data_IF_488503162939
#
_entry.id   IF_488503162939
#
_cell.length_a   1.000
_cell.length_b   1.000
_cell.length_c   1.000
_cell.angle_alpha   90.00
_cell.angle_beta   90.00
_cell.angle_gamma   90.00
#
_symmetry.space_group_name_H-M   'P 1'
#
loop_
_entity.id
_entity.type
_entity.pdbx_description
1 polymer ?
#
# COMPACT_ATOMS: atom_id res chain seq x y z
N UNK A 1 42.26 -52.47 -25.81
CA UNK A 1 41.46 -52.90 -26.40
C UNK A 1 39.92 -52.36 -26.46
N UNK A 2 39.60 -51.54 -26.91
CA UNK A 2 38.69 -50.78 -27.94
C UNK A 2 37.46 -51.89 -27.95
N UNK A 3 35.98 -51.33 -28.30
CA UNK A 3 35.54 -49.87 -29.04
C UNK A 3 34.00 -49.91 -28.50
N UNK A 4 33.80 -48.62 -28.92
CA UNK A 4 32.36 -48.51 -30.09
C UNK A 4 31.42 -48.08 -28.75
N UNK A 5 30.50 -47.13 -28.87
CA UNK A 5 29.99 -45.78 -29.19
C UNK A 5 29.17 -46.01 -29.97
N UNK A 6 27.78 -45.38 -29.42
CA UNK A 6 26.62 -45.07 -30.34
C UNK A 6 26.07 -44.07 -30.00
N UNK A 7 26.11 -42.97 -31.15
CA UNK A 7 25.25 -41.76 -30.93
C UNK A 7 23.91 -42.11 -30.64
N UNK A 8 22.87 -41.46 -30.30
CA UNK A 8 21.44 -41.04 -30.95
C UNK A 8 21.24 -39.79 -30.39
N UNK A 9 21.44 -38.61 -31.35
CA UNK A 9 20.89 -37.98 -32.11
C UNK A 9 19.99 -37.67 -31.99
N UNK A 10 19.83 -35.74 -31.64
CA UNK A 10 19.03 -35.12 -31.16
C UNK A 10 17.40 -34.92 -32.13
N UNK A 11 15.99 -34.80 -31.88
CA UNK A 11 15.24 -34.16 -32.84
C UNK A 11 14.59 -32.79 -31.77
N UNK A 12 14.46 -32.25 -32.67
CA UNK A 12 14.09 -30.84 -32.88
C UNK A 12 12.79 -30.77 -33.62
N UNK A 13 11.63 -30.69 -33.58
CA UNK A 13 10.64 -30.07 -34.40
C UNK A 13 10.61 -28.35 -34.28
N UNK A 14 11.12 -28.21 -35.02
CA UNK A 14 10.72 -26.58 -35.76
C UNK A 14 9.01 -26.85 -36.01
N UNK A 15 8.32 -25.91 -35.27
CA UNK A 15 7.20 -25.63 -35.79
C UNK A 15 7.46 -24.15 -36.27
N UNK A 16 7.29 -23.94 -37.63
CA UNK A 16 7.51 -22.31 -38.46
C UNK A 16 5.90 -22.42 -39.17
N UNK A 17 5.81 -20.99 -39.83
CA UNK A 17 4.47 -20.85 -40.72
C UNK A 17 3.15 -20.55 -40.09
N UNK A 18 2.04 -19.38 -40.29
CA UNK A 18 2.21 -18.41 -40.79
C UNK A 18 1.45 -18.02 -40.10
N UNK A 19 1.07 -16.14 -40.60
CA UNK A 19 0.00 -15.31 -40.02
C UNK A 19 -1.47 -15.92 -40.98
N UNK A 20 -2.63 -15.85 -40.39
CA UNK A 20 -3.53 -15.28 -40.13
C UNK A 20 -4.54 -14.19 -39.65
N UNK A 21 -4.68 -12.91 -40.54
CA UNK A 21 -5.93 -11.79 -40.07
C UNK A 21 -6.80 -12.79 -41.10
N UNK A 22 -8.20 -12.85 -39.97
CA UNK A 22 -8.89 -11.73 -40.72
C UNK A 22 -10.24 -11.49 -40.14
N UNK A 23 -10.96 -10.11 -40.37
CA UNK A 23 -12.41 -9.98 -40.27
C UNK A 23 -12.45 -8.39 -39.11
N UNK A 24 -12.19 -7.56 -40.10
CA UNK A 24 -13.49 -6.36 -39.67
C UNK A 24 -14.50 -6.47 -39.24
N UNK A 25 -15.03 -6.00 -38.09
CA UNK A 25 -16.44 -6.07 -37.43
C UNK A 25 -16.96 -4.73 -36.85
N UNK A 26 -17.36 -3.77 -38.13
CA UNK A 26 -17.65 -2.61 -37.91
C UNK A 26 -19.19 -2.75 -36.96
N UNK A 27 -18.96 -2.54 -35.79
CA UNK A 27 -20.02 -2.47 -35.18
C UNK A 27 -20.82 -0.78 -34.51
N UNK A 28 -21.55 -0.56 -35.42
CA UNK A 28 -21.72 0.83 -35.38
C UNK A 28 -23.10 0.74 -34.31
N UNK A 29 -22.71 1.17 -32.97
CA UNK A 29 -23.99 1.26 -31.84
C UNK A 29 -24.31 2.80 -31.85
N UNK A 30 -25.37 2.87 -32.77
CA UNK A 30 -25.96 4.13 -32.34
C UNK A 30 -26.84 3.65 -31.13
N UNK A 31 -26.86 5.00 -29.78
CA UNK A 31 -28.17 5.00 -28.99
C UNK A 31 -28.22 6.28 -29.23
N UNK A 32 -28.90 7.07 -30.23
CA UNK A 32 -29.82 7.76 -29.76
C UNK A 32 -31.08 7.80 -28.64
N UNK A 33 -31.42 8.40 -27.75
CA UNK A 33 -32.61 9.15 -27.39
C UNK A 33 -32.74 8.58 -25.79
N UNK A 34 -32.44 9.65 -24.58
CA UNK A 34 -33.29 9.79 -23.80
C UNK A 34 -33.20 11.37 -23.03
N UNK A 35 -32.39 12.18 -23.82
CA UNK A 35 -33.03 13.60 -22.78
C UNK A 35 -34.02 13.73 -21.80
N UNK A 36 -33.95 12.97 -20.51
CA UNK A 36 -34.71 13.74 -19.86
C UNK A 36 -34.20 14.23 -18.21
N UNK A 37 -34.00 15.94 -18.70
CA UNK A 37 -33.72 16.74 -17.84
C UNK A 37 -34.78 17.23 -16.98
N UNK A 38 -34.83 16.78 -15.99
CA UNK A 38 -36.06 17.04 -14.80
C UNK A 38 -35.10 17.86 -14.13
N UNK A 39 -35.64 19.83 -14.39
CA UNK A 39 -34.85 20.75 -13.43
C UNK A 39 -35.77 20.13 -12.08
N UNK A 40 -34.75 20.31 -10.89
CA UNK A 40 -35.13 20.33 -9.62
C UNK A 40 -34.64 20.86 -8.97
N UNK A 41 -35.46 22.12 -8.87
CA UNK A 41 -35.05 23.48 -8.21
C UNK A 41 -34.89 22.88 -6.53
N UNK A 42 -34.02 22.79 -6.17
CA UNK A 42 -34.02 22.99 -4.37
C UNK A 42 -33.81 24.04 -3.93
N UNK A 43 -34.82 24.11 -2.30
CA UNK A 43 -34.76 25.17 -1.69
C UNK A 43 -33.65 25.50 -0.92
N UNK A 44 -32.97 26.66 -0.65
CA UNK A 44 -32.06 27.06 0.27
C UNK A 44 -32.40 26.52 1.48
N UNK A 45 -31.82 26.18 2.70
CA UNK A 45 -31.78 25.33 3.77
C UNK A 45 -31.09 26.86 4.64
N UNK A 46 -31.58 26.95 5.73
CA UNK A 46 -30.99 27.87 6.36
C UNK A 46 -29.80 27.46 7.53
N UNK A 47 -28.67 28.25 7.76
CA UNK A 47 -27.29 27.83 8.38
C UNK A 47 -27.78 27.46 9.67
N UNK A 48 -27.75 26.23 9.88
CA UNK A 48 -27.46 25.65 11.71
C UNK A 48 -25.51 26.14 11.54
N UNK A 49 -25.34 26.80 12.94
CA UNK A 49 -24.27 27.23 13.22
C UNK A 49 -23.21 25.91 13.81
N UNK A 50 -22.23 25.59 12.99
CA UNK A 50 -21.66 24.40 13.39
C UNK A 50 -20.84 24.48 14.72
N UNK A 51 -21.08 24.23 16.04
CA UNK A 51 -20.07 24.41 17.03
C UNK A 51 -18.92 23.73 16.69
N UNK A 52 -18.09 24.41 16.69
CA UNK A 52 -16.42 23.75 16.16
C UNK A 52 -16.37 22.81 17.68
N UNK A 53 -16.52 21.92 17.84
CA UNK A 53 -15.99 20.89 18.58
C UNK A 53 -14.89 20.16 18.24
N UNK A 54 -13.53 21.33 18.77
CA UNK A 54 -12.12 21.32 18.59
C UNK A 54 -11.93 20.27 18.94
N UNK A 55 -11.69 18.84 18.34
CA UNK A 55 -11.21 17.46 18.97
C UNK A 55 -9.54 17.77 18.44
N UNK A 56 -8.86 18.55 19.37
CA UNK A 56 -7.34 18.23 19.14
C UNK A 56 -7.08 16.48 18.87
N UNK A 57 -6.57 16.85 17.48
CA UNK A 57 -6.17 15.67 16.81
C UNK A 57 -4.48 16.12 17.14
N UNK A 58 -4.00 15.17 18.50
CA UNK A 58 -3.14 14.78 19.00
C UNK A 58 -2.63 13.47 17.47
N UNK A 59 -1.90 14.30 16.47
CA UNK A 59 -1.28 13.59 15.63
C UNK A 59 0.07 13.58 15.95
N UNK A 60 0.32 12.21 16.79
CA UNK A 60 1.47 11.56 16.96
C UNK A 60 2.41 11.61 15.81
N UNK A 61 3.13 12.27 15.65
CA UNK A 61 4.16 12.58 14.70
C UNK A 61 4.67 11.47 14.01
N UNK A 62 4.16 11.06 13.12
CA UNK A 62 4.06 9.35 12.52
C UNK A 62 5.13 9.83 11.33
N UNK A 63 6.63 9.79 11.65
CA UNK A 63 7.68 10.29 10.50
C UNK A 63 7.75 9.63 9.74
N UNK A 64 6.73 9.52 9.02
CA UNK A 64 6.52 8.85 7.54
C UNK A 64 8.48 8.84 6.86
N UNK A 65 9.13 7.25 6.78
CA UNK A 65 10.40 7.70 5.98
C UNK A 65 10.03 8.22 4.78
N UNK A 66 10.36 9.10 4.12
CA UNK A 66 10.44 9.62 2.69
C UNK A 66 11.44 9.04 1.61
N UNK A 67 11.57 8.32 1.00
CA UNK A 67 12.31 7.78 0.33
C UNK A 67 13.27 9.16 -0.62
N UNK A 68 14.63 8.43 -0.89
CA UNK A 68 15.72 9.74 -0.97
C UNK A 68 15.81 9.57 -2.53
N UNK A 69 15.61 8.37 -2.94
CA UNK A 69 15.97 7.59 -4.51
C UNK A 69 14.50 7.26 -5.27
N UNK A 70 14.62 6.99 -6.17
CA UNK A 70 13.41 6.75 -7.06
C UNK A 70 13.51 4.90 -6.82
N UNK A 71 15.01 4.10 -6.40
CA UNK A 71 13.95 2.70 -6.34
C UNK A 71 14.18 2.66 -4.60
N UNK A 72 14.85 3.21 -4.02
CA UNK A 72 13.78 3.03 -3.08
C UNK A 72 12.37 3.44 -2.85
N UNK A 73 11.82 3.95 -2.86
CA UNK A 73 10.53 4.47 -2.87
C UNK A 73 9.69 2.89 -3.37
N UNK A 74 10.39 2.64 -4.65
CA UNK A 74 9.99 1.40 -5.73
C UNK A 74 9.63 0.09 -4.42
N UNK A 75 10.80 -0.07 -3.93
CA UNK A 75 11.27 -0.84 -2.86
C UNK A 75 9.98 -0.93 -1.58
N UNK A 76 10.17 0.39 -0.66
CA UNK A 76 9.25 0.64 -0.09
C UNK A 76 7.69 0.40 -0.44
N UNK A 77 7.13 0.71 -1.61
CA UNK A 77 5.68 0.33 -2.30
C UNK A 77 5.84 -1.25 -2.41
N UNK A 78 6.82 -1.71 -2.29
CA UNK A 78 7.13 -3.30 -3.01
C UNK A 78 6.56 -3.66 -1.10
N UNK A 79 7.03 -3.30 -0.49
CA UNK A 79 7.33 -3.62 0.83
C UNK A 79 5.57 -3.48 1.43
N UNK A 80 5.03 -2.42 1.80
CA UNK A 80 3.73 -1.88 2.12
C UNK A 80 2.65 -2.94 1.33
N UNK A 81 2.83 -2.81 -0.41
CA UNK A 81 1.89 -4.19 -1.26
C UNK A 81 2.11 -4.84 -0.56
N UNK A 82 2.66 -5.67 -0.18
CA UNK A 82 2.95 -7.15 0.53
C UNK A 82 2.21 -6.99 1.80
N UNK A 83 2.48 -6.25 2.78
CA UNK A 83 2.10 -5.46 4.16
C UNK A 83 0.21 -5.78 3.84
N UNK A 84 -0.34 -4.80 3.02
CA UNK A 84 -1.72 -4.70 2.52
C UNK A 84 -2.33 -6.22 2.09
N UNK A 85 -1.72 -7.00 1.19
CA UNK A 85 -1.92 -8.12 0.93
C UNK A 85 -1.97 -8.88 1.86
N UNK A 86 -0.71 -9.02 2.66
CA UNK A 86 -1.34 -9.91 3.75
C UNK A 86 -1.33 -9.90 4.97
N UNK A 87 -2.35 -8.79 5.52
CA UNK A 87 -3.09 -8.42 6.23
C UNK A 87 -4.29 -9.05 5.61
N UNK A 88 -4.95 -8.64 4.62
CA UNK A 88 -6.27 -8.88 3.93
C UNK A 88 -6.11 -10.82 3.73
N UNK A 89 -5.13 -11.31 3.75
CA UNK A 89 -4.88 -12.70 2.85
C UNK A 89 -4.99 -13.22 4.55
N UNK A 90 -4.74 -12.74 5.61
CA UNK A 90 -4.34 -13.36 6.89
C UNK A 90 -6.03 -13.37 7.74
N UNK A 91 -6.87 -11.88 7.72
CA UNK A 91 -7.69 -11.43 8.06
C UNK A 91 -7.39 -10.50 9.27
N UNK A 92 -6.30 -10.05 8.72
CA UNK A 92 -5.60 -9.06 9.96
C UNK A 92 -5.73 -7.35 9.27
N UNK A 93 -6.55 -7.13 8.87
CA UNK A 93 -7.38 -5.80 8.48
C UNK A 93 -6.34 -4.58 9.09
N UNK A 94 -6.09 -4.36 10.16
CA UNK A 94 -5.39 -3.79 11.19
C UNK A 94 -4.13 -3.74 10.43
N UNK A 95 -3.42 -4.82 10.75
CA UNK A 95 -1.86 -4.73 9.68
C UNK A 95 -2.39 -4.01 8.32
N UNK A 96 -2.89 -4.08 7.87
CA UNK A 96 -3.17 -3.16 6.21
C UNK A 96 -3.63 -1.62 6.60
N UNK A 97 -4.55 -1.42 7.47
CA UNK A 97 -4.99 -0.10 7.55
C UNK A 97 -4.18 1.01 7.70
N UNK A 98 -3.23 1.04 7.77
CA UNK A 98 -2.01 2.22 8.20
C UNK A 98 -1.11 1.97 7.13
N UNK A 99 -0.65 0.91 6.18
CA UNK A 99 0.02 0.84 4.95
C UNK A 99 -0.84 1.34 3.78
N UNK A 100 -2.40 1.63 4.01
CA UNK A 100 -2.98 1.93 3.18
C UNK A 100 -3.30 3.27 2.96
N UNK A 101 -3.03 3.73 4.36
CA UNK A 101 -2.90 5.39 4.52
C UNK A 101 -1.53 5.88 3.53
N UNK A 102 -0.96 5.77 4.03
CA UNK A 102 1.15 5.41 3.83
C UNK A 102 1.28 5.45 2.76
N UNK A 103 0.57 4.59 1.81
CA UNK A 103 1.07 3.99 0.58
C UNK A 103 0.73 5.33 -0.44
N UNK A 104 -0.67 5.69 -0.39
CA UNK A 104 -1.15 7.57 -1.05
C UNK A 104 -0.13 8.31 -0.96
N UNK A 105 1.03 8.57 0.20
CA UNK A 105 1.52 9.48 -0.01
C UNK A 105 3.38 8.82 -0.70
N UNK A 106 3.13 7.86 -0.47
CA UNK A 106 4.69 7.19 -1.11
C UNK A 106 4.45 7.50 -2.71
N UNK A 107 3.53 7.23 -3.25
CA UNK A 107 3.45 7.43 -4.66
C UNK A 107 2.75 8.94 -4.78
N UNK A 108 3.25 10.17 -4.05
CA UNK A 108 3.54 11.11 -4.69
C UNK A 108 4.94 11.48 -4.67
N UNK A 109 5.66 10.89 -3.85
CA UNK A 109 6.86 10.88 -3.83
C UNK A 109 7.38 10.26 -4.94
N UNK A 110 6.87 9.31 -4.90
CA UNK A 110 7.61 8.16 -6.41
C UNK A 110 7.63 9.13 -7.55
N UNK A 111 6.57 9.79 -7.94
CA UNK A 111 6.00 10.77 -9.20
C UNK A 111 7.12 11.91 -9.53
N UNK A 112 7.53 12.86 -8.05
CA UNK A 112 8.75 13.39 -7.71
C UNK A 112 9.87 13.09 -7.93
N UNK A 113 10.31 11.67 -7.59
CA UNK A 113 11.73 11.11 -7.64
C UNK A 113 11.59 11.14 -9.16
N UNK A 114 10.56 9.83 -9.34
CA UNK A 114 10.80 9.95 -11.19
C UNK A 114 11.45 11.28 -12.07
N UNK A 115 11.03 12.53 -11.59
CA UNK A 115 11.49 13.32 -12.29
C UNK A 115 12.67 14.03 -12.36
N UNK A 116 13.50 13.28 -11.57
CA UNK A 116 15.09 13.35 -11.14
C UNK A 116 15.65 12.39 -12.48
N UNK A 117 14.92 11.25 -12.79
CA UNK A 117 15.35 10.15 -13.49
C UNK A 117 15.19 10.21 -14.62
N UNK A 118 16.34 9.49 -15.23
CA UNK A 118 16.95 9.78 -16.63
C UNK A 118 15.92 8.68 -17.00
N UNK A 119 14.40 8.73 -16.95
CA UNK A 119 13.51 8.00 -17.27
C UNK A 119 12.86 8.98 -19.05
N UNK A 120 12.82 7.80 -20.36
CA UNK A 120 12.09 8.24 -21.10
C UNK A 120 10.68 9.21 -21.40
N UNK A 121 10.00 9.34 -22.28
CA UNK A 121 8.54 10.18 -21.95
C UNK A 121 7.54 9.21 -22.17
N UNK A 122 8.15 8.04 -22.75
CA UNK A 122 6.83 6.67 -22.82
C UNK A 122 7.25 6.21 -21.39
N UNK A 123 8.12 5.87 -20.52
CA UNK A 123 8.53 5.64 -19.05
C UNK A 123 7.92 6.30 -18.30
N UNK A 124 8.08 7.99 -18.45
CA UNK A 124 7.22 8.50 -17.72
C UNK A 124 5.96 8.72 -17.97
N UNK A 125 4.96 8.11 -18.85
CA UNK A 125 3.55 7.92 -19.63
C UNK A 125 3.13 6.81 -18.41
N UNK A 126 3.78 5.49 -18.45
CA UNK A 126 3.85 4.17 -17.89
C UNK A 126 3.56 4.77 -16.32
N UNK A 127 4.45 5.28 -16.22
CA UNK A 127 4.46 5.54 -14.55
C UNK A 127 3.39 6.34 -14.05
N UNK A 128 3.15 7.60 -14.71
CA UNK A 128 1.82 7.61 -14.57
C UNK A 128 0.26 7.34 -14.37
N UNK A 129 0.59 6.31 -15.37
CA UNK A 129 -0.75 5.56 -15.80
C UNK A 129 -0.69 4.32 -14.89
N UNK A 130 0.80 3.69 -14.22
CA UNK A 130 0.72 2.80 -12.80
C UNK A 130 0.06 3.47 -11.50
N UNK A 131 0.60 4.91 -11.50
CA UNK A 131 0.12 5.75 -9.82
C UNK A 131 -0.88 5.42 -10.18
N UNK A 132 -1.45 6.45 -10.73
CA UNK A 132 -3.29 6.64 -11.04
C UNK A 132 -3.82 5.28 -10.78
N UNK A 133 -3.55 4.28 -11.23
CA UNK A 133 -3.47 2.73 -11.09
C UNK A 133 -4.11 1.91 -9.64
N UNK A 134 -2.44 2.85 -8.81
CA UNK A 134 -2.19 1.74 -7.79
C UNK A 134 -3.17 2.89 -6.60
N UNK A 135 -3.36 4.21 -7.03
CA UNK A 135 -4.40 5.17 -6.14
C UNK A 135 -5.75 5.24 -6.19
N UNK A 136 -6.03 4.42 -6.98
CA UNK A 136 -7.43 4.44 -7.36
C UNK A 136 -7.80 2.91 -6.63
N UNK A 137 -6.75 1.82 -7.05
CA UNK A 137 -7.14 0.75 -6.64
C UNK A 137 -7.11 0.50 -4.67
N UNK A 138 -5.91 0.97 -4.29
CA UNK A 138 -5.77 0.93 -2.85
C UNK A 138 -6.79 2.01 -2.66
N UNK A 139 -6.92 3.09 -3.10
CA UNK A 139 -8.14 4.22 -2.42
C UNK A 139 -9.71 3.12 -2.10
N UNK A 140 -9.82 2.39 -3.61
CA UNK A 140 -11.27 1.73 -3.48
C UNK A 140 -11.16 0.10 -2.56
N UNK A 141 -10.24 -0.14 -1.32
CA UNK A 141 -9.66 -1.06 -0.80
C UNK A 141 -9.67 -0.21 0.53
N UNK A 142 -9.23 1.24 0.23
CA UNK A 142 -9.46 1.37 2.26
C UNK A 142 -10.83 2.15 2.06
N UNK A 143 -11.73 2.32 1.08
CA UNK A 143 -13.05 2.86 1.51
C UNK A 143 -14.14 1.31 2.03
N UNK A 144 -13.64 0.50 0.81
CA UNK A 144 -14.19 -0.38 1.29
C UNK A 144 -13.91 -1.01 3.57
N UNK A 145 -12.13 -1.18 3.28
CA UNK A 145 -12.11 -1.14 5.25
C UNK A 145 -12.69 -0.36 5.77
N UNK A 146 -12.84 0.78 5.26
CA UNK A 146 -14.10 1.94 5.87
C UNK A 146 -15.68 1.84 6.19
N UNK A 147 -15.96 0.70 5.61
CA UNK A 147 -17.44 0.63 4.95
C UNK A 147 -18.12 1.29 4.37
N UNK A 148 -17.26 2.10 3.10
CA UNK A 148 -18.09 2.49 2.15
C UNK A 148 -18.19 1.55 0.80
N UNK A 149 -19.00 2.21 -0.09
CA UNK A 149 -18.40 1.39 -1.40
C UNK A 149 -17.26 1.36 -1.78
N UNK A 150 -16.79 0.04 -1.99
CA UNK A 150 -15.47 -0.03 -3.04
C UNK A 150 -14.98 -1.07 -3.52
N UNK A 151 -13.80 -1.77 -3.56
CA UNK A 151 -13.23 -2.84 -3.84
C UNK A 151 -12.48 -3.76 -2.51
N UNK A 152 -12.65 -4.99 -2.61
CA UNK A 152 -12.10 -5.80 -1.62
C UNK A 152 -10.71 -5.62 -2.44
N UNK A 153 -9.14 -5.99 -1.67
CA UNK A 153 -7.79 -6.57 -1.94
C UNK A 153 -8.42 -7.05 -3.12
N UNK A 154 -8.57 -8.46 -3.21
CA UNK A 154 -8.87 -9.79 -4.19
C UNK A 154 -8.97 -9.29 -5.55
N UNK A 155 -10.28 -8.45 -5.67
CA UNK A 155 -10.92 -7.88 -6.58
C UNK A 155 -9.89 -7.03 -7.33
N UNK A 156 -8.92 -6.28 -7.14
CA UNK A 156 -7.94 -5.65 -7.40
C UNK A 156 -6.71 -6.01 -8.01
N UNK A 157 -5.88 -6.98 -7.01
CA UNK A 157 -4.85 -7.58 -6.70
C UNK A 157 -4.11 -7.57 -8.04
N UNK A 158 -4.88 -8.47 -9.36
CA UNK A 158 -4.20 -7.98 -10.58
C UNK A 158 -3.65 -6.81 -10.79
N UNK A 159 -4.46 -5.61 -10.56
CA UNK A 159 -4.63 -4.65 -11.36
C UNK A 159 -2.90 -4.13 -10.74
N UNK A 160 -3.35 -4.43 -9.27
CA UNK A 160 -2.06 -3.78 -8.38
C UNK A 160 -1.05 -4.52 -8.82
N UNK A 161 -0.73 -5.43 -9.03
CA UNK A 161 0.65 -6.39 -9.16
C UNK A 161 0.98 -6.07 -10.69
N UNK A 162 0.17 -5.66 -11.98
CA UNK A 162 0.62 -5.42 -12.95
C UNK A 162 1.29 -3.79 -12.93
N UNK A 163 0.12 -2.99 -12.59
CA UNK A 163 1.26 -1.32 -12.50
C UNK A 163 2.62 -1.84 -11.28
N UNK A 164 2.80 -2.21 -10.33
CA UNK A 164 3.89 -2.17 -9.60
C UNK A 164 4.77 -3.23 -10.00
N UNK A 165 4.55 -3.78 -11.50
CA UNK A 165 5.50 -4.67 -12.47
C UNK A 165 5.97 -3.53 -12.93
N UNK A 166 5.33 -2.67 -13.46
CA UNK A 166 5.09 -1.84 -14.75
C UNK A 166 6.67 -0.94 -14.54
N UNK A 167 6.25 -0.28 -12.89
CA UNK A 167 6.91 0.62 -12.49
C UNK A 167 8.28 -0.03 -12.33
N UNK A 168 8.77 -0.94 -10.93
CA UNK A 168 9.40 -1.99 -11.09
C UNK A 168 10.40 -2.48 -12.16
N UNK A 169 10.22 -2.42 -13.29
CA UNK A 169 10.45 -2.56 -14.51
C UNK A 169 11.63 -1.75 -15.30
N UNK A 170 11.23 -0.21 -14.20
CA UNK A 170 11.94 0.71 -14.58
C UNK A 170 13.55 0.89 -13.88
N UNK A 171 13.18 0.25 -12.42
CA UNK A 171 14.84 0.76 -11.65
C UNK A 171 16.13 -0.24 -12.50
N UNK A 172 17.10 1.07 -12.32
CA UNK A 172 18.11 0.66 -12.97
C UNK A 172 18.74 -0.53 -12.17
N UNK A 173 19.54 -1.81 -12.81
CA UNK A 173 20.45 -2.72 -11.93
C UNK A 173 21.81 -1.21 -11.50
N UNK A 174 21.98 -1.18 -10.23
CA UNK A 174 22.67 -0.79 -9.30
C UNK A 174 22.12 0.27 -8.17
N UNK A 175 21.03 0.77 -8.47
CA UNK A 175 20.58 1.72 -7.65
C UNK A 175 19.76 1.01 -6.50
N UNK A 176 19.23 -0.25 -6.43
CA UNK A 176 18.45 -0.90 -5.20
C UNK A 176 19.02 -1.18 -3.49
N UNK A 177 20.55 -0.56 -3.83
CA UNK A 177 21.29 -0.96 -2.63
C UNK A 177 22.10 0.13 -2.44
N UNK A 178 21.08 1.37 -1.37
CA UNK A 178 22.35 2.42 -0.67
C UNK A 178 22.53 1.18 0.77
N UNK A 179 23.76 0.85 0.43
CA UNK A 179 24.14 0.31 2.05
C UNK A 179 24.83 1.36 2.68
N UNK A 180 23.80 2.18 3.12
CA UNK A 180 24.23 3.03 4.68
C UNK A 180 25.29 2.42 5.50
N UNK A 181 26.57 1.93 4.75
CA UNK A 181 27.53 2.66 5.66
C UNK A 181 28.15 3.94 6.86
N UNK A 182 26.78 4.11 7.38
CA UNK A 182 26.97 5.16 8.30
C UNK A 182 28.15 4.49 9.49
N UNK A 183 29.50 5.19 9.00
CA UNK A 183 30.18 5.00 9.92
C UNK A 183 29.53 6.63 11.16
N UNK A 184 29.47 6.36 11.90
CA UNK A 184 29.23 6.95 13.52
C UNK A 184 30.70 7.08 13.91
N UNK A 185 30.79 8.57 13.32
CA UNK A 185 32.43 9.05 13.69
C UNK A 185 32.00 9.85 14.87
N UNK A 186 31.93 9.15 16.34
CA UNK A 186 32.25 9.88 17.36
C UNK A 186 32.19 10.79 17.56
N UNK A 187 30.67 11.54 17.83
CA UNK A 187 30.67 13.12 18.76
C UNK A 187 31.29 12.92 19.89
N UNK A 188 32.11 13.12 20.56
CA UNK A 188 32.17 13.30 21.82
C UNK A 188 31.28 14.39 22.36
N UNK A 189 30.27 13.88 23.06
CA UNK A 189 29.43 14.48 24.13
C UNK A 189 30.23 15.78 25.26
N UNK A 190 30.91 16.66 24.46
CA UNK A 190 31.26 17.38 25.67
C UNK A 190 30.43 18.19 26.61
N UNK A 191 30.68 17.96 27.69
CA UNK A 191 30.16 18.36 28.86
C UNK A 191 29.32 19.50 29.17
N UNK A 192 27.50 19.37 29.22
CA UNK A 192 26.85 20.50 29.21
C UNK A 192 26.37 20.68 30.85
N UNK A 193 27.63 21.02 31.60
CA UNK A 193 27.16 21.17 33.08
C UNK A 193 25.50 22.00 33.32
N UNK A 194 24.71 21.25 33.99
CA UNK A 194 23.46 21.24 34.45
C UNK A 194 23.70 21.95 36.01
N UNK A 195 23.65 23.01 35.92
CA UNK A 195 23.70 24.13 37.10
C UNK A 195 21.91 23.85 38.03
N UNK A 196 21.82 22.96 39.04
CA UNK A 196 20.97 23.56 39.68
C UNK A 196 19.59 24.46 39.44
N UNK A 197 18.54 23.51 39.76
CA UNK A 197 17.27 23.91 40.32
C UNK A 197 16.88 23.27 40.82
N UNK A 198 16.89 23.31 42.34
CA UNK A 198 15.39 23.37 43.62
C UNK A 198 15.04 22.21 43.47
N UNK A 199 14.84 21.18 44.56
CA UNK A 199 13.92 20.62 45.53
C UNK A 199 12.30 21.30 45.39
N UNK A 200 11.74 19.67 45.01
CA UNK A 200 9.96 20.39 45.69
C UNK A 200 9.28 19.18 45.64
N UNK A 201 9.45 18.98 47.27
CA UNK A 201 8.97 17.37 47.72
C UNK A 201 6.93 17.51 47.58
N UNK A 202 6.76 17.10 46.50
CA UNK A 202 5.11 16.16 47.27
C UNK A 202 5.05 14.75 46.84
N UNK A 203 5.19 14.13 48.08
CA UNK A 203 4.19 13.23 48.59
C UNK A 203 3.78 11.98 47.98
N UNK A 204 4.23 10.45 48.91
CA UNK A 204 3.88 9.30 48.99
C UNK A 204 2.25 9.17 48.85
N UNK A 205 1.75 8.47 48.42
CA UNK A 205 0.61 8.18 48.57
C UNK A 205 0.41 6.89 47.77
N UNK A 206 0.19 5.90 49.03
CA UNK A 206 0.20 4.69 49.03
C UNK A 206 -1.10 4.31 48.65
N UNK A 207 -1.43 3.05 48.38
CA UNK A 207 -2.68 1.80 48.38
C UNK A 207 -3.24 2.25 46.87
N UNK A 208 -3.82 0.76 46.29
CA UNK A 208 -3.89 -0.30 46.84
C UNK A 208 -4.35 -1.25 46.03
N UNK A 209 -3.88 -2.50 46.88
CA UNK A 209 -3.74 -3.65 45.67
C UNK A 209 -5.19 -4.36 46.06
N UNK A 210 -5.72 -4.26 44.60
CA UNK A 210 -7.24 -5.14 44.65
C UNK A 210 -7.03 -6.57 43.88
N UNK A 211 -6.30 -7.65 44.29
CA UNK A 211 -6.84 -8.90 44.13
C UNK A 211 -8.30 -8.95 43.88
N UNK A 212 -8.79 -9.71 42.73
CA UNK A 212 -9.81 -10.46 42.89
C UNK A 212 -9.81 -11.50 41.41
N UNK A 213 -9.78 -12.95 41.84
CA UNK A 213 -10.21 -13.71 41.33
C UNK A 213 -10.75 -14.13 39.75
N UNK A 214 -9.88 -14.95 39.33
CA UNK A 214 -10.31 -16.19 39.15
C UNK A 214 -11.64 -16.92 39.19
N UNK A 215 -12.21 -17.07 37.91
CA UNK A 215 -13.23 -18.40 38.20
C UNK A 215 -13.11 -19.36 36.64
N UNK A 216 -12.94 -19.88 37.22
CA UNK A 216 -13.45 -21.52 36.15
C UNK A 216 -14.22 -21.88 36.03
N UNK A 217 -14.24 -22.88 34.84
CA UNK A 217 -15.62 -23.72 34.73
C UNK A 217 -16.80 -23.28 33.92
N UNK A 218 -17.17 -23.92 32.94
CA UNK A 218 -17.93 -24.85 33.25
C UNK A 218 -18.40 -25.27 31.26
N UNK A 219 -18.03 -26.99 31.75
CA UNK A 219 -18.05 -27.97 30.55
C UNK A 219 -19.98 -27.66 30.05
N UNK A 220 -20.18 -27.94 29.10
CA UNK A 220 -21.48 -28.33 28.60
C UNK A 220 -21.79 -28.89 27.63
N UNK A 221 -21.20 -30.28 27.25
CA UNK A 221 -22.26 -31.58 26.58
C UNK A 221 -23.61 -32.00 27.11
N UNK A 222 -24.04 -31.57 25.75
CA UNK A 222 -25.29 -32.46 25.42
C UNK A 222 -25.36 -32.66 24.44
N UNK A 223 -25.41 -33.74 24.01
CA UNK A 223 -26.25 -34.78 22.63
C UNK A 223 -27.01 -34.75 22.80
N UNK A 224 -27.73 -34.84 21.61
CA UNK A 224 -28.96 -35.64 21.27
C UNK A 224 -30.69 -35.32 21.33
N UNK A 225 -30.95 -34.80 19.45
CA UNK A 225 -32.61 -35.67 19.36
C UNK A 225 -32.62 -34.70 17.97
N UNK A 226 -33.03 -35.22 17.06
CA UNK A 226 -33.81 -36.71 16.32
C UNK A 226 -33.12 -36.16 15.07
#
# INVERSE_FOLDING_TARGET
>A
MLTRNTLLKTYFPHRSCSPGLPVLGAVLFNYLLAGCASESEAPPIPAVMHDHDDHGHDHEDHSHDHPETFAEAVSQLTAMRNTIRDGFANNDEDAAHEPLHDVGHLLEDLEGLAEKESLTDEQKAALKSSVETLFNAFGDVDKTLHGGEGATYSEVSEKIDAALKTISDMVKPGDAHHDDDHDHADHDHADHDHADHKDGDHKDADHKDADHKEETAAEGDSAKKE
#
